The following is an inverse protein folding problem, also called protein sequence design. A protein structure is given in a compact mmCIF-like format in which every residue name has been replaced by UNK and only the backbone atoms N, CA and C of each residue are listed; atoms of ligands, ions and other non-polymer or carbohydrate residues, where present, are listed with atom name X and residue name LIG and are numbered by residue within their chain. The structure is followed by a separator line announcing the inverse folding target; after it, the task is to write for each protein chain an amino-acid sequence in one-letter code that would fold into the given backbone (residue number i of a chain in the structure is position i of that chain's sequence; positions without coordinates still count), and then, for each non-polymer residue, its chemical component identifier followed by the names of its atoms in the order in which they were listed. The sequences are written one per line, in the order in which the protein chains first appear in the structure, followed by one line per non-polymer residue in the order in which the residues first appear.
data_IF_945012756565
#
_entry.id   IF_945012756565
#
_cell.length_a   1.000
_cell.length_b   1.000
_cell.length_c   1.000
_cell.angle_alpha   90.00
_cell.angle_beta   90.00
_cell.angle_gamma   90.00
#
_symmetry.space_group_name_H-M   'P 1'
#
loop_
_entity.id
_entity.type
_entity.pdbx_description
1 polymer ?
#
# COMPACT_ATOMS: atom_id res chain seq x y z
N UNK A 1 -6.94 -3.41 6.52
CA UNK A 1 -6.04 -4.09 5.92
C UNK A 1 -5.08 -3.50 7.19
N UNK A 2 -5.00 -1.98 7.46
CA UNK A 2 -4.38 -1.02 8.16
C UNK A 2 -3.91 -1.61 9.62
N UNK A 3 -5.51 -1.58 10.15
CA UNK A 3 -5.80 -2.06 11.37
C UNK A 3 -4.99 -3.37 11.99
N UNK A 4 -5.12 -4.51 10.61
CA UNK A 4 -4.77 -5.76 10.97
C UNK A 4 -3.48 -5.55 11.45
N UNK A 5 -2.43 -4.86 10.36
CA UNK A 5 -0.66 -4.68 11.65
C UNK A 5 -0.49 -4.48 12.40
N UNK A 6 -1.61 -3.02 12.53
CA UNK A 6 -1.68 -2.29 14.22
C UNK A 6 -1.92 -3.41 15.58
N UNK A 7 -2.88 -3.81 15.24
CA UNK A 7 -3.53 -5.00 16.40
C UNK A 7 -2.28 -5.98 16.76
N UNK A 8 -1.77 -6.44 15.66
CA UNK A 8 -0.56 -7.41 15.84
C UNK A 8 0.11 -6.67 16.60
N UNK A 9 1.02 -5.77 16.27
CA UNK A 9 1.68 -5.05 16.81
C UNK A 9 1.80 -4.65 18.40
N UNK A 10 0.56 -4.14 18.54
CA UNK A 10 -0.18 -4.29 20.14
C UNK A 10 -0.12 -5.16 21.10
N UNK A 11 -0.55 -6.63 20.29
CA UNK A 11 -0.56 -7.97 21.28
C UNK A 11 0.61 -8.47 21.23
N UNK A 12 1.69 -8.37 20.12
CA UNK A 12 3.37 -8.42 20.28
C UNK A 12 3.55 -7.96 21.02
N UNK A 13 4.02 -6.36 21.20
CA UNK A 13 4.17 -6.15 22.29
C UNK A 13 3.84 -6.22 23.53
N UNK A 14 2.71 -6.90 23.96
CA UNK A 14 2.20 -7.18 24.79
C UNK A 14 2.65 -8.60 25.32
N UNK A 15 2.57 -9.84 24.39
CA UNK A 15 3.16 -11.18 24.66
C UNK A 15 4.42 -11.19 24.81
N UNK A 16 4.80 -10.65 23.87
CA UNK A 16 6.98 -10.37 23.77
C UNK A 16 7.19 -8.97 24.74
N UNK A 17 6.72 -8.91 25.78
CA UNK A 17 7.12 -7.86 26.00
C UNK A 17 8.81 -7.73 26.92
N UNK A 18 9.73 -7.27 26.16
CA UNK A 18 11.34 -7.50 26.00
C UNK A 18 12.11 -7.56 27.49
N UNK A 19 10.89 -6.55 28.57
CA UNK A 19 11.75 -5.76 29.84
C UNK A 19 10.15 -6.24 30.79
N UNK A 20 10.43 -7.44 31.42
CA UNK A 20 8.75 -8.00 31.85
C UNK A 20 9.13 -7.62 33.06
N UNK A 21 10.31 -7.22 33.88
CA UNK A 21 10.93 -6.67 35.38
C UNK A 21 11.30 -5.57 35.08
N UNK A 22 10.64 -4.42 34.07
CA UNK A 22 11.28 -3.09 34.30
C UNK A 22 12.72 -2.53 34.63
N UNK A 23 13.00 -1.50 35.15
CA UNK A 23 14.40 -1.35 35.67
C UNK A 23 14.33 -0.52 37.10
N UNK A 24 15.33 -1.22 37.74
CA UNK A 24 15.31 -0.57 39.01
C UNK A 24 15.46 0.64 39.47
N UNK A 25 14.40 1.06 40.40
CA UNK A 25 14.29 2.24 40.93
C UNK A 25 14.31 2.35 42.28
N UNK A 26 14.46 3.64 42.58
CA UNK A 26 14.84 3.82 44.38
C UNK A 26 13.64 5.14 44.62
N UNK A 27 12.87 4.83 45.75
CA UNK A 27 12.01 6.06 45.92
C UNK A 27 12.95 7.29 46.61
N UNK A 28 12.78 8.31 46.11
CA UNK A 28 13.32 9.28 46.39
C UNK A 28 12.55 10.35 47.58
N UNK A 29 11.26 9.75 48.10
CA UNK A 29 10.74 10.16 49.40
C UNK A 29 9.82 9.33 49.74
N UNK A 30 9.29 9.35 51.27
CA UNK A 30 7.99 8.13 51.30
C UNK A 30 6.84 8.29 50.29
N UNK A 31 6.54 7.01 50.43
CA UNK A 31 5.28 6.99 49.70
C UNK A 31 4.19 5.60 50.25
N UNK A 32 2.76 5.93 50.25
CA UNK A 32 2.16 5.17 50.46
C UNK A 32 1.59 4.29 49.54
N UNK A 33 1.38 3.04 49.14
CA UNK A 33 0.39 2.46 48.35
C UNK A 33 -0.10 1.12 49.02
N UNK A 34 -1.29 1.08 48.72
CA UNK A 34 -2.35 0.02 48.83
C UNK A 34 -2.50 -0.17 50.36
N UNK A 35 -1.78 1.27 51.25
CA UNK A 35 -1.39 1.10 52.48
C UNK A 35 -0.42 0.84 53.34
N UNK A 36 0.55 0.22 52.36
CA UNK A 36 1.78 -0.03 52.83
C UNK A 36 3.07 1.17 52.34
N UNK A 37 3.33 1.76 54.15
CA UNK A 37 4.51 2.75 53.70
C UNK A 37 6.17 2.28 53.56
N UNK A 38 6.29 2.95 52.17
CA UNK A 38 7.56 2.81 51.35
C UNK A 38 8.66 3.94 51.83
N UNK A 39 10.02 3.57 52.64
CA UNK A 39 10.61 4.92 53.17
C UNK A 39 11.39 5.37 51.65
N UNK A 40 12.15 6.28 51.90
CA UNK A 40 12.82 7.10 51.32
C UNK A 40 13.95 5.74 50.83
N UNK A 41 14.24 6.00 49.31
CA UNK A 41 15.74 4.83 49.53
C UNK A 41 15.28 3.52 49.13
N UNK A 42 13.75 2.86 49.37
CA UNK A 42 13.50 1.39 49.02
C UNK A 42 13.71 1.25 47.65
N UNK A 43 14.50 0.05 47.12
CA UNK A 43 14.23 -0.05 45.60
C UNK A 43 12.77 -1.11 45.02
N UNK A 44 12.39 -0.56 44.17
CA UNK A 44 11.01 -0.52 43.09
C UNK A 44 11.38 -0.70 42.03
N UNK A 45 11.23 -2.62 41.87
CA UNK A 45 11.13 -3.19 40.48
C UNK A 45 9.91 -3.36 39.86
N UNK A 46 9.28 -2.40 39.12
CA UNK A 46 7.46 -2.73 38.78
C UNK A 46 8.16 -3.71 37.84
N UNK A 47 6.87 -4.49 38.09
CA UNK A 47 6.46 -5.98 37.37
C UNK A 47 5.63 -5.92 36.45
N UNK A 48 5.99 -5.30 35.29
CA UNK A 48 5.24 -4.67 34.08
C UNK A 48 4.64 -5.95 33.54
N UNK A 49 5.04 -6.72 33.43
CA UNK A 49 4.67 -8.35 33.06
C UNK A 49 3.52 -8.96 33.81
N UNK A 50 3.39 -8.85 34.96
CA UNK A 50 2.08 -8.44 36.00
C UNK A 50 0.80 -8.76 35.46
N UNK A 51 0.73 -7.04 34.67
CA UNK A 51 -0.07 -6.25 34.25
C UNK A 51 -0.56 -7.13 32.98
N UNK A 52 0.23 -7.12 32.38
CA UNK A 52 0.51 -7.56 31.00
C UNK A 52 -0.31 -9.15 30.22
N UNK A 53 -0.25 -10.02 32.10
CA UNK A 53 -0.41 -11.59 32.40
C UNK A 53 -1.25 -11.72 32.91
N UNK A 54 -2.17 -10.24 33.46
CA UNK A 54 -3.29 -10.71 34.42
C UNK A 54 -4.83 -10.88 33.78
N UNK A 55 -5.55 -11.88 34.04
CA UNK A 55 -6.36 -12.35 33.35
C UNK A 55 -7.36 -11.48 33.51
N UNK A 56 -7.59 -10.49 34.91
CA UNK A 56 -8.71 -9.80 35.12
C UNK A 56 -8.44 -8.43 34.07
N UNK A 57 -7.57 -8.12 33.70
CA UNK A 57 -7.15 -7.31 32.50
C UNK A 57 -7.02 -7.88 31.18
N UNK A 58 -6.69 -8.81 30.81
CA UNK A 58 -6.20 -9.10 29.54
C UNK A 58 -7.30 -11.16 29.73
N UNK A 59 -8.15 -10.88 29.09
CA UNK A 59 -8.69 -12.64 29.05
C UNK A 59 -7.74 -13.26 28.01
N UNK A 60 -8.00 -14.17 28.56
CA UNK A 60 -6.91 -15.70 27.96
C UNK A 60 -5.52 -14.90 27.85
N UNK A 61 -5.04 -14.23 29.09
CA UNK A 61 -3.74 -13.31 28.72
C UNK A 61 -2.51 -13.93 27.95
N UNK A 62 -1.99 -15.68 28.12
CA UNK A 62 -1.00 -16.48 27.65
C UNK A 62 -1.42 -16.70 26.35
N UNK A 63 -2.79 -16.16 25.55
CA UNK A 63 -3.22 -16.78 23.85
C UNK A 63 -3.17 -15.31 23.18
N UNK A 64 -1.79 -15.47 21.89
CA UNK A 64 -2.09 -14.25 21.21
C UNK A 64 -3.51 -14.27 20.52
N UNK A 65 -3.88 -13.21 20.37
CA UNK A 65 -5.18 -12.23 20.44
C UNK A 65 -5.50 -11.34 19.82
N UNK A 66 -4.91 -10.86 18.28
CA UNK A 66 -4.82 -9.61 18.11
C UNK A 66 -6.27 -8.63 18.22
N UNK A 67 -7.15 -9.17 18.18
CA UNK A 67 -8.37 -9.02 17.76
C UNK A 67 -9.26 -7.83 19.33
N UNK A 68 -8.48 -8.26 20.40
CA UNK A 68 -8.50 -7.65 21.80
C UNK A 68 -8.40 -5.78 21.98
N UNK A 69 -7.72 -5.49 20.58
CA UNK A 69 -7.48 -4.04 20.30
C UNK A 69 -8.30 -3.65 19.20
N UNK A 70 -9.16 -4.19 18.76
CA UNK A 70 -9.96 -3.70 18.13
C UNK A 70 -11.42 -3.69 18.75
N UNK A 71 -12.48 -2.21 18.31
CA UNK A 71 -13.62 -2.01 18.56
C UNK A 71 -14.86 -3.41 18.44
N UNK A 72 -15.90 -3.42 18.92
CA UNK A 72 -16.61 -4.13 18.80
C UNK A 72 -17.11 -3.94 16.85
N UNK A 73 -16.65 -2.65 16.27
CA UNK A 73 -16.96 -1.90 14.86
C UNK A 73 -16.28 -2.76 13.87
N UNK A 74 -15.42 -2.64 14.82
CA UNK A 74 -14.17 -3.31 13.63
C UNK A 74 -13.35 -2.92 13.51
N UNK A 75 -13.45 -0.84 13.58
CA UNK A 75 -12.59 -0.14 12.48
C UNK A 75 -12.08 1.09 13.02
N UNK A 76 -11.62 0.55 14.31
CA UNK A 76 -10.93 1.16 15.40
C UNK A 76 -10.04 0.70 16.29
N UNK A 77 -8.86 1.24 16.40
CA UNK A 77 -8.07 0.39 17.70
C UNK A 77 -8.69 1.06 19.23
N UNK A 78 -8.86 -0.08 19.88
CA UNK A 78 -9.35 0.15 21.39
C UNK A 78 -8.16 0.78 22.23
N UNK A 79 -8.45 1.33 22.91
CA UNK A 79 -7.15 2.22 23.94
C UNK A 79 -7.10 1.31 25.18
N UNK A 80 -6.18 1.33 25.34
CA UNK A 80 -5.34 0.11 26.35
C UNK A 80 -5.07 0.51 27.14
N UNK A 81 -4.97 1.33 28.16
CA UNK A 81 -4.55 2.31 29.25
C UNK A 81 -3.51 1.59 30.03
N UNK A 82 -3.87 -0.28 30.23
CA UNK A 82 -2.85 -1.33 30.56
C UNK A 82 -1.60 -1.84 29.92
N UNK A 83 -1.94 -1.38 28.68
CA UNK A 83 -0.59 -1.68 27.86
C UNK A 83 0.28 -1.09 27.61
N UNK A 84 1.72 -1.35 28.50
CA UNK A 84 2.33 -0.74 28.79
C UNK A 84 3.66 -1.24 28.66
N UNK A 85 4.03 -2.07 27.74
CA UNK A 85 5.21 -2.40 26.96
C UNK A 85 6.38 -1.50 27.05
N UNK A 86 6.14 -0.17 27.16
CA UNK A 86 7.37 0.93 27.37
C UNK A 86 7.01 1.57 28.35
N UNK A 87 6.68 1.00 29.82
CA UNK A 87 6.22 1.76 30.99
C UNK A 87 5.59 2.80 30.81
N UNK A 88 4.91 3.51 32.18
CA UNK A 88 4.33 4.99 31.94
C UNK A 88 4.55 5.58 33.06
N UNK A 89 3.99 7.12 32.79
CA UNK A 89 4.34 8.55 33.45
C UNK A 89 5.99 9.23 32.78
N UNK A 90 6.51 9.35 34.24
CA UNK A 90 7.46 10.14 33.71
C UNK A 90 8.96 9.52 33.30
N UNK A 91 9.14 8.42 33.28
CA UNK A 91 9.85 7.34 32.73
C UNK A 91 9.63 6.25 31.62
N UNK A 92 8.35 6.63 31.01
CA UNK A 92 7.68 5.85 29.96
C UNK A 92 9.24 6.24 28.73
N UNK A 93 9.32 4.99 28.01
CA UNK A 93 10.13 4.73 27.38
C UNK A 93 10.01 5.86 25.95
N UNK A 94 11.21 7.19 25.88
CA UNK A 94 11.03 8.13 24.92
C UNK A 94 11.12 7.51 23.49
N UNK A 95 12.02 6.33 23.06
CA UNK A 95 11.46 6.07 22.08
C UNK A 95 10.46 5.09 21.85
N UNK A 96 9.01 4.81 22.33
CA UNK A 96 8.00 4.10 22.54
C UNK A 96 7.57 4.27 20.98
N UNK A 97 7.21 5.56 20.53
CA UNK A 97 6.61 5.98 19.47
C UNK A 97 7.49 5.35 17.73
N UNK A 98 8.98 5.93 17.86
CA UNK A 98 9.31 5.07 16.61
C UNK A 98 9.70 3.54 16.78
N UNK A 99 9.69 2.89 18.11
CA UNK A 99 9.67 1.54 18.40
C UNK A 99 8.46 1.18 17.58
N UNK A 100 7.37 1.68 18.14
CA UNK A 100 5.79 1.55 17.44
C UNK A 100 5.55 1.81 15.67
N UNK A 101 6.38 2.53 15.62
CA UNK A 101 6.29 2.74 14.09
C UNK A 101 7.42 2.08 13.31
N UNK A 102 8.32 1.66 13.40
CA UNK A 102 9.51 0.60 13.25
C UNK A 102 9.08 -0.96 12.87
N UNK A 103 8.23 -1.25 14.44
CA UNK A 103 7.64 -2.29 14.33
C UNK A 103 6.47 -2.57 13.30
N UNK A 104 5.77 -1.92 13.09
CA UNK A 104 4.64 -1.82 12.70
C UNK A 104 5.14 -1.51 10.63
N UNK A 105 6.11 -1.06 10.20
CA UNK A 105 6.58 -0.39 9.20
C UNK A 105 7.33 -2.05 8.81
N UNK A 106 8.44 -2.47 9.41
CA UNK A 106 8.80 -4.51 9.75
C UNK A 106 7.79 -5.24 8.97
N UNK A 107 7.07 -4.99 9.97
CA UNK A 107 5.83 -6.09 10.35
C UNK A 107 4.53 -6.20 8.20
N UNK A 108 4.62 -5.08 8.25
CA UNK A 108 3.49 -4.73 7.10
C UNK A 108 4.33 -4.81 5.93
N UNK A 109 5.72 -4.10 5.60
CA UNK A 109 6.41 -4.92 4.68
C UNK A 109 6.77 -6.09 4.35
N UNK A 110 6.66 -7.31 5.59
CA UNK A 110 7.47 -8.53 5.45
C UNK A 110 6.29 -8.92 4.99
N UNK A 111 4.74 -8.86 5.90
CA UNK A 111 3.41 -9.54 5.23
C UNK A 111 3.01 -9.41 3.87
N UNK A 112 3.21 -7.95 3.61
CA UNK A 112 2.81 -7.34 2.22
C UNK A 112 3.50 -8.15 1.19
N UNK A 113 4.64 -8.07 1.38
CA UNK A 113 5.90 -8.73 -0.03
C UNK A 113 5.66 -10.24 0.43
N UNK A 114 5.79 -11.01 1.65
CA UNK A 114 6.23 -12.60 1.82
C UNK A 114 5.31 -13.33 2.45
N UNK A 115 4.93 -14.35 1.90
CA UNK A 115 4.19 -15.39 2.57
C UNK A 115 5.33 -16.21 3.51
N UNK A 116 4.69 -15.78 4.56
CA UNK A 116 5.89 -16.53 5.49
C UNK A 116 5.31 -17.90 6.48
N UNK A 117 6.15 -19.07 6.24
CA UNK A 117 6.16 -20.40 6.91
C UNK A 117 7.36 -20.47 8.21
N UNK A 118 6.87 -21.39 8.85
CA UNK A 118 7.95 -21.80 9.59
C UNK A 118 8.85 -23.04 8.46
N UNK A 119 9.89 -22.56 9.20
CA UNK A 119 11.01 -23.57 8.24
C UNK A 119 10.81 -25.15 9.07
N UNK A 120 11.78 -25.76 8.56
CA UNK A 120 11.54 -27.45 9.26
C UNK A 120 11.20 -27.68 10.90
N UNK A 121 11.50 -26.98 11.41
CA UNK A 121 10.84 -26.46 13.41
C UNK A 121 10.24 -25.57 13.76
N UNK A 122 9.02 -25.65 13.88
CA UNK A 122 7.73 -24.49 14.53
C UNK A 122 8.55 -23.86 15.93
N UNK A 123 8.28 -22.87 14.92
CA UNK A 123 9.12 -21.65 16.50
C UNK A 123 8.50 -21.85 18.01
N UNK A 124 9.22 -22.25 18.78
CA UNK A 124 8.59 -22.59 20.35
C UNK A 124 7.87 -21.06 20.55
N UNK A 125 7.25 -21.06 21.65
CA UNK A 125 6.61 -20.16 22.54
C UNK A 125 7.02 -20.07 23.50
N UNK A 126 8.29 -20.71 24.22
CA UNK A 126 8.94 -21.09 25.71
C UNK A 126 9.94 -19.06 25.27
N UNK A 127 9.64 -18.44 26.54
CA UNK A 127 10.33 -17.24 26.82
C UNK A 127 11.51 -18.08 27.05
N UNK A 128 12.75 -17.45 26.85
CA UNK A 128 13.99 -17.34 27.53
C UNK A 128 13.92 -16.05 28.08
N UNK A 129 14.15 -16.07 29.89
CA UNK A 129 14.30 -15.13 30.72
C UNK A 129 15.42 -14.54 30.79
N UNK A 130 15.90 -13.33 30.66
CA UNK A 130 17.62 -12.60 31.07
C UNK A 130 16.65 -11.13 31.64
N UNK A 131 17.88 -10.68 31.58
CA UNK A 131 17.49 -8.93 31.34
C UNK A 131 16.65 -8.73 30.38
N UNK A 132 16.57 -9.24 29.20
CA UNK A 132 15.76 -9.37 28.42
C UNK A 132 14.87 -10.56 27.66
N UNK A 133 14.04 -10.31 27.16
CA UNK A 133 13.31 -11.99 27.01
C UNK A 133 13.34 -11.77 24.96
N UNK A 134 13.71 -13.01 25.24
CA UNK A 134 14.24 -13.50 24.10
C UNK A 134 13.62 -15.32 23.54
N UNK A 135 13.08 -15.54 22.11
CA UNK A 135 12.72 -16.61 22.18
C UNK A 135 14.10 -17.72 21.50
N UNK A 136 13.82 -18.88 21.76
CA UNK A 136 15.00 -19.42 20.70
C UNK A 136 15.40 -19.34 19.41
N UNK A 137 16.13 -19.39 18.97
CA UNK A 137 16.66 -19.14 17.70
C UNK A 137 15.54 -20.18 16.64
N UNK A 138 15.38 -19.77 15.85
CA UNK A 138 14.14 -20.62 14.33
C UNK A 138 14.40 -19.66 13.35
N UNK A 139 14.09 -20.55 12.41
CA UNK A 139 14.15 -20.51 11.07
C UNK A 139 12.85 -20.49 10.47
N UNK A 140 12.38 -19.50 9.36
CA UNK A 140 11.56 -19.04 8.85
C UNK A 140 11.98 -19.37 7.25
N UNK A 141 10.55 -19.73 6.63
CA UNK A 141 10.79 -19.71 4.94
C UNK A 141 9.49 -18.30 4.49
N UNK A 142 10.48 -17.92 4.15
CA UNK A 142 9.88 -15.99 3.66
C UNK A 142 9.97 -16.53 1.42
N UNK A 143 8.66 -16.78 1.11
CA UNK A 143 8.27 -16.61 -0.37
C UNK A 143 7.85 -15.51 -0.52
N UNK A 144 8.48 -14.46 -1.87
CA UNK A 144 7.79 -13.51 -2.08
C UNK A 144 6.66 -14.33 -3.20
N UNK A 145 5.34 -12.84 -2.23
CA UNK A 145 4.08 -13.33 -2.79
C UNK A 145 4.41 -12.63 -4.54
N UNK A 146 3.84 -13.43 -5.28
CA UNK A 146 3.21 -12.81 -5.87
C UNK A 146 2.55 -11.18 -6.70
N UNK A 147 3.78 -10.42 -6.83
CA UNK A 147 3.56 -9.37 -7.60
C UNK A 147 2.30 -9.01 -8.40
N UNK A 148 1.51 -10.42 -8.31
CA UNK A 148 0.44 -10.55 -9.43
C UNK A 148 -1.04 -9.37 -8.72
N UNK A 149 -0.35 -8.77 -7.87
CA UNK A 149 -1.59 -7.63 -7.21
C UNK A 149 -1.13 -6.35 -6.83
N UNK A 150 -0.29 -5.96 -7.55
CA UNK A 150 0.32 -4.18 -7.48
C UNK A 150 0.13 -4.00 -8.70
N UNK A 151 -0.78 -3.21 -8.85
CA UNK A 151 -1.79 -2.53 -10.30
C UNK A 151 -1.07 -1.23 -10.41
N UNK A 152 -0.61 -0.57 -9.79
CA UNK A 152 0.02 0.74 -10.11
C UNK A 152 1.39 0.61 -10.67
N UNK A 153 2.48 -0.18 -10.08
CA UNK A 153 3.99 -0.41 -10.60
C UNK A 153 3.44 -1.10 -12.60
N UNK A 154 2.55 -1.77 -12.55
CA UNK A 154 2.11 -2.37 -13.75
C UNK A 154 1.69 -1.33 -15.14
N UNK A 155 1.12 -0.61 -14.30
CA UNK A 155 0.56 1.06 -15.47
C UNK A 155 1.66 1.79 -15.52
N UNK A 156 2.37 1.64 -14.30
CA UNK A 156 3.74 2.54 -14.55
C UNK A 156 4.62 2.09 -15.49
N UNK A 157 4.95 0.58 -15.32
CA UNK A 157 6.37 0.29 -16.73
C UNK A 157 5.40 -0.20 -18.29
N UNK A 158 4.02 -0.18 -18.17
CA UNK A 158 3.59 0.01 -19.50
C UNK A 158 3.54 1.71 -19.69
N UNK A 159 3.24 3.01 -19.22
CA UNK A 159 3.17 3.92 -19.54
C UNK A 159 4.61 4.55 -20.04
N UNK A 160 5.89 3.77 -18.63
CA UNK A 160 7.21 4.02 -19.76
C UNK A 160 7.57 3.12 -21.25
N UNK A 161 7.22 1.87 -21.02
CA UNK A 161 6.87 1.25 -22.09
C UNK A 161 6.52 1.81 -23.57
N UNK A 162 5.32 2.35 -23.32
CA UNK A 162 4.77 2.90 -24.48
C UNK A 162 5.34 4.34 -24.53
N UNK A 163 5.74 5.43 -23.75
CA UNK A 163 6.78 6.00 -24.32
C UNK A 163 8.00 6.11 -24.67
N UNK A 164 8.39 5.16 -24.44
CA UNK A 164 9.76 4.84 -25.00
C UNK A 164 9.39 4.20 -26.30
N UNK A 165 8.18 3.57 -26.90
CA UNK A 165 8.03 3.05 -28.08
C UNK A 165 7.41 4.59 -29.10
N UNK A 166 6.99 5.37 -28.09
CA UNK A 166 6.07 6.52 -28.78
C UNK A 166 6.97 8.00 -29.13
N UNK A 167 8.15 8.17 -29.79
CA UNK A 167 8.95 8.96 -29.30
C UNK A 167 8.13 10.81 -29.15
N UNK A 168 7.32 10.88 -30.10
CA UNK A 168 6.47 12.12 -29.96
C UNK A 168 5.74 12.59 -29.09
N UNK A 169 5.33 10.93 -28.78
CA UNK A 169 4.29 11.71 -27.27
C UNK A 169 5.24 11.56 -25.99
N UNK A 170 6.16 10.91 -25.91
CA UNK A 170 7.21 11.63 -25.02
C UNK A 170 8.36 12.55 -25.07
N UNK A 171 8.35 13.80 -26.32
CA UNK A 171 8.94 14.65 -26.69
C UNK A 171 7.74 15.78 -26.15
N UNK A 172 6.83 15.44 -26.36
CA UNK A 172 5.26 16.78 -26.07
C UNK A 172 5.54 16.44 -24.21
N UNK A 173 5.54 15.24 -23.58
CA UNK A 173 5.60 15.54 -22.78
C UNK A 173 6.52 15.99 -22.02
N UNK A 174 7.85 16.31 -22.15
CA UNK A 174 8.50 17.05 -21.58
C UNK A 174 9.03 17.84 -21.91
N UNK A 175 8.52 18.85 -23.46
CA UNK A 175 7.94 19.86 -23.92
C UNK A 175 7.05 20.48 -22.53
N UNK A 176 5.86 20.01 -21.90
CA UNK A 176 4.82 20.54 -21.48
C UNK A 176 5.33 20.56 -20.00
N UNK A 177 5.99 19.38 -19.41
CA UNK A 177 6.74 19.53 -18.25
C UNK A 177 7.82 21.09 -18.24
N UNK A 178 8.34 21.00 -19.38
CA UNK A 178 9.65 22.07 -19.29
C UNK A 178 8.92 24.08 -18.98
N UNK A 179 7.80 23.45 -19.86
CA UNK A 179 6.99 24.98 -19.71
C UNK A 179 6.39 25.35 -18.61
N UNK A 180 5.56 24.41 -18.36
CA UNK A 180 4.62 24.42 -17.26
C UNK A 180 5.58 24.07 -15.51
N UNK A 181 6.27 23.44 -15.41
CA UNK A 181 7.51 23.27 -14.04
C UNK A 181 8.46 23.52 -14.23
N UNK A 182 9.42 23.46 -15.34
CA UNK A 182 11.05 23.49 -15.00
C UNK A 182 11.32 22.16 -14.39
N UNK A 183 12.78 22.59 -14.49
CA UNK A 183 13.74 21.44 -13.64
C UNK A 183 14.03 21.61 -12.41
N UNK A 184 14.02 22.31 -12.04
CA UNK A 184 14.47 22.92 -10.52
C UNK A 184 13.89 22.54 -9.54
N UNK A 185 12.98 21.88 -9.33
CA UNK A 185 11.78 21.30 -8.18
C UNK A 185 11.04 20.01 -8.96
N UNK A 186 10.75 19.09 -8.01
CA UNK A 186 9.74 18.06 -8.24
C UNK A 186 8.37 18.61 -8.21
N UNK A 187 7.34 17.74 -9.35
CA UNK A 187 5.81 18.10 -9.52
C UNK A 187 5.04 17.51 -8.35
N UNK A 188 4.46 17.94 -7.91
CA UNK A 188 3.54 18.32 -6.98
C UNK A 188 1.99 17.97 -7.31
N UNK A 189 1.39 17.49 -6.65
CA UNK A 189 -0.56 16.77 -6.67
C UNK A 189 -0.85 18.55 -7.34
N UNK A 190 -0.52 19.48 -6.42
CA UNK A 190 -0.95 20.68 -6.84
C UNK A 190 -0.72 21.19 -8.47
N UNK A 191 0.30 20.36 -8.65
CA UNK A 191 0.30 20.97 -10.52
C UNK A 191 -0.24 20.44 -11.54
N UNK A 192 -1.02 19.10 -11.02
CA UNK A 192 -1.97 18.40 -11.62
C UNK A 192 -2.64 19.32 -12.84
N UNK A 193 -3.23 20.13 -12.48
CA UNK A 193 -4.41 20.93 -13.24
C UNK A 193 -3.86 21.67 -14.56
N UNK A 194 -2.41 22.24 -14.41
CA UNK A 194 -1.57 22.53 -15.43
C UNK A 194 -0.73 21.44 -16.13
N UNK A 195 -0.90 20.20 -16.02
CA UNK A 195 -0.52 19.37 -16.98
C UNK A 195 -1.02 18.74 -17.71
N UNK A 196 -2.31 18.99 -18.30
CA UNK A 196 -3.13 18.49 -19.51
C UNK A 196 -2.35 17.08 -20.29
N UNK A 197 -1.50 17.47 -20.93
CA UNK A 197 -1.23 16.44 -21.71
C UNK A 197 -0.40 14.62 -20.68
N UNK A 198 0.37 15.30 -19.51
CA UNK A 198 0.57 14.28 -18.98
C UNK A 198 -0.69 13.78 -18.32
N UNK A 199 -1.67 13.95 -17.72
CA UNK A 199 -2.97 13.66 -17.46
C UNK A 199 -3.06 13.25 -18.79
N UNK A 200 -3.45 13.20 -19.73
CA UNK A 200 -3.69 12.34 -21.03
C UNK A 200 -2.57 11.10 -21.05
N UNK A 201 -1.16 11.51 -21.24
CA UNK A 201 -0.63 9.81 -21.15
C UNK A 201 -1.07 9.14 -20.10
N UNK A 202 -1.27 9.61 -18.88
CA UNK A 202 -1.78 8.96 -17.87
C UNK A 202 -3.09 8.28 -18.50
N UNK A 203 -3.60 8.41 -18.61
CA UNK A 203 -5.56 8.42 -19.16
C UNK A 203 -5.22 7.05 -20.37
N UNK A 204 -4.36 7.61 -21.37
CA UNK A 204 -4.22 6.34 -22.35
C UNK A 204 -3.37 5.43 -22.39
N UNK A 205 -2.63 5.61 -21.40
CA UNK A 205 -1.54 3.99 -20.20
C UNK A 205 -2.46 3.66 -19.75
N UNK A 206 -3.70 3.70 -18.86
CA UNK A 206 -4.52 3.19 -18.24
C UNK A 206 -5.40 2.17 -19.45
N UNK A 207 -5.93 3.07 -20.41
CA UNK A 207 -7.09 2.33 -21.63
C UNK A 207 -6.12 1.43 -22.06
N UNK A 208 -4.85 1.50 -23.19
CA UNK A 208 -4.39 0.91 -24.02
C UNK A 208 -3.34 -0.28 -22.82
N UNK A 209 -2.64 -0.26 -21.55
CA UNK A 209 -2.25 -1.19 -21.24
C UNK A 209 -3.46 -2.28 -20.48
N UNK A 210 -4.75 -2.26 -20.18
CA UNK A 210 -6.16 -2.17 -19.88
C UNK A 210 -5.41 -3.49 -19.10
N UNK A 211 -4.92 -3.50 -17.71
CA UNK A 211 -4.14 -4.86 -16.92
C UNK A 211 -5.14 -5.64 -16.45
N UNK A 212 -6.56 -5.75 -16.56
CA UNK A 212 -7.47 -6.23 -15.75
C UNK A 212 -8.40 -6.38 -17.00
N UNK A 213 -8.34 -6.72 -18.26
CA UNK A 213 -9.10 -6.97 -19.31
C UNK A 213 -10.34 -7.39 -18.85
N UNK A 214 -10.24 -8.74 -18.43
CA UNK A 214 -11.37 -9.38 -18.15
C UNK A 214 -11.27 -9.00 -16.36
N UNK A 215 -12.70 -7.91 -15.77
CA UNK A 215 -12.55 -7.22 -15.05
C UNK A 215 -13.16 -8.84 -13.56
N UNK A 216 -12.67 -8.47 -12.18
CA UNK A 216 -13.01 -9.41 -11.17
C UNK A 216 -14.65 -9.73 -11.43
N UNK A 217 -14.67 -11.15 -10.99
CA UNK A 217 -15.75 -12.20 -11.10
C UNK A 217 -17.00 -11.03 -10.05
N UNK A 218 -18.51 -10.80 -10.71
CA UNK A 218 -19.56 -10.30 -9.89
C UNK A 218 -20.39 -11.97 -10.04
N UNK A 219 -21.32 -11.89 -9.20
CA UNK A 219 -22.53 -12.94 -9.42
C UNK A 219 -23.99 -11.55 -9.32
N UNK A 220 -25.20 -12.42 -9.51
CA UNK A 220 -26.17 -11.63 -9.54
C UNK A 220 -26.96 -11.74 -8.21
N UNK A 221 -27.52 -10.43 -7.26
CA UNK A 221 -28.39 -11.11 -5.88
C UNK A 221 -29.15 -11.30 -6.25
N UNK A 222 -30.11 -11.04 -7.38
CA UNK A 222 -31.31 -10.91 -7.91
C UNK A 222 -31.45 -11.21 -9.21
N UNK A 223 -32.51 -12.04 -9.95
CA UNK A 223 -33.33 -12.21 -11.47
C UNK A 223 -32.88 -10.66 -11.96
N UNK A 224 -32.09 -10.60 -13.14
CA UNK A 224 -32.58 -9.42 -13.81
C UNK A 224 -32.04 -9.46 -15.58
N UNK A 225 -33.02 -8.78 -16.83
CA UNK A 225 -32.61 -8.85 -17.79
C UNK A 225 -32.29 -8.04 -18.02
N UNK A 226 -31.42 -7.86 -18.95
CA UNK A 226 -29.68 -6.97 -19.94
C UNK A 226 -30.20 -7.59 -21.32
N UNK A 227 -30.28 -6.53 -22.10
CA UNK A 227 -30.55 -6.81 -23.47
C UNK A 227 -31.41 -7.37 -23.78
N UNK A 228 -32.46 -7.59 -23.25
CA UNK A 228 -33.54 -8.61 -23.44
C UNK A 228 -33.38 -10.26 -23.03
N UNK A 229 -31.53 -10.68 -22.35
CA UNK A 229 -31.74 -11.65 -22.19
C UNK A 229 -32.28 -12.25 -20.19
N UNK A 230 -32.71 -12.65 -19.88
CA UNK A 230 -33.43 -13.04 -18.29
C UNK A 230 -32.35 -13.97 -17.70
N UNK A 231 -31.19 -13.16 -16.97
CA UNK A 231 -30.38 -13.77 -15.98
C UNK A 231 -31.21 -14.34 -14.66
N UNK A 232 -30.81 -15.67 -14.00
CA UNK A 232 -31.16 -15.77 -13.16
C UNK A 232 -30.63 -15.14 -11.88
N UNK A 233 -31.03 -15.00 -10.60
CA UNK A 233 -30.04 -14.70 -9.12
C UNK A 233 -28.99 -15.62 -9.17
N UNK A 234 -27.62 -16.04 -8.87
CA UNK A 234 -26.28 -16.29 -8.61
C UNK A 234 -25.63 -16.22 -9.91
N UNK A 235 -26.27 -16.53 -11.22
CA UNK A 235 -25.31 -16.12 -12.70
C UNK A 235 -24.06 -15.39 -12.22
N UNK A 236 -22.99 -15.76 -12.42
CA UNK A 236 -21.82 -15.43 -12.57
C UNK A 236 -21.32 -14.56 -13.54
N UNK A 237 -21.27 -13.23 -13.67
CA UNK A 237 -20.64 -12.28 -14.25
C UNK A 237 -19.32 -11.81 -14.82
N UNK A 238 -18.79 -11.74 -15.65
CA UNK A 238 -17.28 -11.33 -15.76
C UNK A 238 -17.44 -10.09 -16.76
N UNK A 239 -17.55 -8.86 -16.03
CA UNK A 239 -17.37 -7.54 -17.02
C UNK A 239 -15.94 -7.90 -18.00
N UNK A 240 -15.90 -7.82 -18.91
CA UNK A 240 -15.36 -7.40 -20.15
C UNK A 240 -15.07 -5.93 -20.20
N UNK A 241 -13.93 -5.38 -19.77
CA UNK A 241 -13.73 -3.77 -19.57
C UNK A 241 -13.06 -3.86 -21.17
N UNK A 242 -12.44 -4.97 -21.32
CA UNK A 242 -11.58 -4.13 -22.61
C UNK A 242 -12.58 -4.37 -23.94
N UNK A 243 -13.64 -5.12 -23.77
CA UNK A 243 -15.00 -4.55 -25.10
C UNK A 243 -14.90 -2.94 -25.50
N UNK A 244 -15.23 -2.53 -23.83
CA UNK A 244 -14.79 -1.01 -24.98
C UNK A 244 -14.01 -0.11 -25.04
N UNK A 245 -13.23 -0.56 -23.90
CA UNK A 245 -11.53 0.08 -24.14
C UNK A 245 -10.70 0.06 -25.42
N UNK A 246 -11.37 -1.04 -26.32
CA UNK A 246 -10.91 -1.67 -27.50
C UNK A 246 -11.52 -1.02 -28.85
N UNK A 247 -12.31 -1.07 -28.44
CA UNK A 247 -13.71 -0.95 -29.39
C UNK A 247 -13.80 0.47 -30.03
N UNK A 248 -13.33 0.44 -31.43
CA UNK A 248 -13.00 1.47 -32.83
C UNK A 248 -13.92 2.61 -32.93
N UNK A 249 -15.27 2.26 -32.13
CA UNK A 249 -16.31 3.00 -32.17
C UNK A 249 -16.46 4.10 -31.18
N UNK A 250 -16.07 3.52 -30.07
CA UNK A 250 -15.72 4.74 -29.19
C UNK A 250 -14.24 4.86 -28.57
N UNK A 251 -13.00 4.38 -29.01
CA UNK A 251 -11.78 4.83 -29.22
C UNK A 251 -11.53 4.56 -30.63
N UNK A 252 -10.90 5.54 -31.35
CA UNK A 252 -10.86 5.95 -32.41
C UNK A 252 -9.14 5.32 -32.83
N UNK A 253 -8.34 4.47 -33.50
CA UNK A 253 -7.26 3.76 -33.65
C UNK A 253 -6.74 3.27 -32.04
N UNK A 254 -7.85 2.63 -31.66
CA UNK A 254 -7.48 1.58 -30.26
C UNK A 254 -6.30 0.83 -30.38
N UNK A 255 -5.79 0.69 -31.08
CA UNK A 255 -4.34 -0.15 -30.81
C UNK A 255 -2.81 0.81 -30.86
N UNK A 256 -3.58 2.12 -31.22
CA UNK A 256 -2.39 3.05 -30.98
C UNK A 256 -2.00 4.12 -30.00
N UNK A 257 -1.34 4.41 -29.41
CA UNK A 257 -1.02 5.54 -28.19
C UNK A 257 -1.19 6.37 -28.50
N UNK A 258 -2.55 7.15 -28.32
CA UNK A 258 -2.98 8.61 -29.07
C UNK A 258 -3.26 9.41 -27.44
N UNK A 259 -2.46 10.00 -26.89
CA UNK A 259 -2.61 10.71 -25.28
C UNK A 259 -3.91 12.07 -26.05
N UNK A 260 -3.85 12.32 -27.25
CA UNK A 260 -4.52 13.51 -27.72
C UNK A 260 -5.75 13.43 -27.76
N UNK A 261 -6.94 11.85 -27.49
CA UNK A 261 -8.04 11.39 -26.93
C UNK A 261 -8.16 11.92 -26.35
N UNK A 262 -7.77 12.50 -25.53
CA UNK A 262 -8.06 12.53 -24.05
C UNK A 262 -7.66 14.62 -23.77
N UNK A 263 -7.54 15.13 -24.88
CA UNK A 263 -7.37 16.43 -25.08
C UNK A 263 -8.83 17.11 -25.49
N UNK A 264 -9.36 18.18 -24.66
CA UNK A 264 -10.22 18.99 -25.30
C UNK A 264 -10.01 19.40 -26.81
N UNK A 265 -10.87 19.23 -27.60
CA UNK A 265 -10.41 19.38 -29.59
C UNK A 265 -10.87 21.17 -29.56
N UNK A 266 -11.15 21.48 -28.66
CA UNK A 266 -11.60 23.15 -29.19
C UNK A 266 -10.34 23.79 -28.64
N UNK A 267 -8.67 23.59 -28.64
CA UNK A 267 -7.39 24.32 -28.49
C UNK A 267 -7.21 24.71 -27.23
N UNK A 268 -8.49 24.08 -26.35
CA UNK A 268 -7.94 24.47 -25.30
C UNK A 268 -7.06 23.45 -24.31
N UNK A 269 -6.07 23.90 -23.74
CA UNK A 269 -4.81 22.90 -23.23
C UNK A 269 -5.20 22.23 -22.04
N UNK A 270 -6.75 21.45 -21.64
CA UNK A 270 -6.88 20.87 -20.71
C UNK A 270 -7.87 19.14 -21.20
N UNK A 271 -7.89 18.66 -20.07
CA UNK A 271 -8.63 17.07 -20.37
C UNK A 271 -9.80 17.41 -20.68
N UNK A 272 -10.17 16.42 -21.50
CA UNK A 272 -11.48 16.54 -21.64
C UNK A 272 -12.02 14.94 -20.96
N UNK A 273 -13.19 15.21 -20.65
CA UNK A 273 -13.96 14.56 -20.04
C UNK A 273 -14.47 12.98 -20.87
N UNK A 274 -13.90 11.70 -20.65
CA UNK A 274 -14.51 10.60 -20.69
C UNK A 274 -14.64 9.37 -20.35
N UNK A 275 -16.50 9.80 -20.06
CA UNK A 275 -16.64 8.38 -19.18
C UNK A 275 -16.98 6.78 -19.73
N UNK A 276 -16.39 6.54 -20.69
CA UNK A 276 -16.07 5.14 -21.70
C UNK A 276 -14.80 4.83 -21.31
N UNK A 277 -13.72 5.98 -20.21
CA UNK A 277 -12.35 5.21 -19.69
C UNK A 277 -13.32 4.81 -18.49
N UNK A 278 -13.06 3.40 -18.35
CA UNK A 278 -13.94 2.64 -16.87
C UNK A 278 -12.25 1.46 -16.65
N UNK A 279 -10.75 2.19 -16.67
CA UNK A 279 -9.79 1.00 -15.83
C UNK A 279 -10.35 0.54 -14.81
N UNK A 280 -10.96 1.39 -13.74
CA UNK A 280 -10.95 1.25 -12.43
C UNK A 280 -12.59 0.73 -12.46
N UNK A 281 -13.30 -0.04 -13.23
CA UNK A 281 -14.99 -0.28 -13.23
C UNK A 281 -16.07 0.77 -12.69
N UNK A 282 -17.19 0.46 -12.84
CA UNK A 282 -18.05 1.21 -12.63
C UNK A 282 -18.50 0.75 -11.32
N UNK A 283 -20.12 1.85 -11.15
CA UNK A 283 -20.87 1.42 -9.80
C UNK A 283 -20.23 0.69 -8.59
N UNK A 284 -21.31 0.35 -7.78
CA UNK A 284 -21.11 0.35 -6.32
C UNK A 284 -19.77 -0.77 -5.48
N UNK A 285 -18.93 -1.46 -6.79
CA UNK A 285 -17.76 -1.91 -6.74
C UNK A 285 -16.71 -1.80 -7.60
N UNK A 286 -16.57 0.02 -8.08
CA UNK A 286 -15.63 0.58 -8.71
C UNK A 286 -14.41 0.66 -7.96
N UNK A 287 -13.62 0.88 -8.35
CA UNK A 287 -11.92 0.24 -7.34
C UNK A 287 -11.72 1.39 -6.18
N UNK A 288 -11.59 0.91 -4.72
CA UNK A 288 -12.25 1.69 -3.79
C UNK A 288 -10.14 2.65 -4.03
N UNK A 289 -9.51 2.30 -4.64
CA UNK A 289 -8.10 2.53 -4.76
C UNK A 289 -7.74 3.64 -5.88
N UNK A 290 -9.04 4.21 -6.85
CA UNK A 290 -8.57 5.01 -7.90
C UNK A 290 -8.16 6.40 -7.65
N UNK A 291 -8.53 7.23 -6.50
CA UNK A 291 -8.05 8.42 -6.73
C UNK A 291 -6.22 8.16 -5.93
N UNK A 292 -6.60 7.18 -5.38
CA UNK A 292 -4.59 7.18 -4.82
C UNK A 292 -4.13 6.93 -5.71
N UNK A 293 -4.34 5.55 -6.79
CA UNK A 293 -3.79 4.85 -7.74
C UNK A 293 -3.52 6.17 -8.81
N UNK A 294 -4.26 7.26 -9.04
CA UNK A 294 -4.05 8.03 -9.83
C UNK A 294 -3.36 9.11 -9.85
N UNK A 295 -3.57 9.24 -8.09
CA UNK A 295 -2.55 10.38 -8.00
C UNK A 295 -0.75 9.66 -8.06
N UNK A 296 -1.12 8.71 -7.49
CA UNK A 296 0.43 7.59 -7.56
C UNK A 296 1.20 7.61 -8.94
N UNK A 297 0.12 7.80 -10.13
CA UNK A 297 0.56 7.58 -11.53
C UNK A 297 1.11 8.61 -11.93
N UNK A 298 0.46 9.83 -11.46
CA UNK A 298 0.36 11.16 -11.94
C UNK A 298 2.05 11.29 -11.12
N UNK A 299 2.50 11.33 -9.69
CA UNK A 299 3.88 12.09 -9.52
C UNK A 299 4.80 10.88 -9.89
N UNK A 300 4.17 9.95 -9.87
CA UNK A 300 5.64 8.88 -10.89
C UNK A 300 6.17 9.11 -11.81
N UNK A 301 5.00 9.54 -12.94
CA UNK A 301 5.19 9.55 -14.53
C UNK A 301 5.83 11.02 -14.59
N UNK A 302 5.27 12.01 -13.72
CA UNK A 302 5.27 13.33 -13.92
C UNK A 302 6.83 13.59 -13.42
N UNK A 303 7.45 13.26 -12.40
CA UNK A 303 8.86 13.37 -11.32
C UNK A 303 9.93 12.12 -12.33
N UNK A 304 9.63 11.58 -12.81
CA UNK A 304 10.75 10.46 -13.42
C UNK A 304 10.83 11.34 -15.01
N UNK A 305 9.65 11.99 -15.30
CA UNK A 305 10.19 12.34 -16.74
C UNK A 305 10.55 13.93 -16.66
N UNK A 306 10.14 14.43 -15.33
CA UNK A 306 10.37 16.05 -14.90
C UNK A 306 12.06 16.04 -14.80
N UNK A 307 12.52 15.04 -13.87
CA UNK A 307 14.04 15.29 -13.79
C UNK A 307 14.81 14.77 -14.22
N UNK A 308 14.71 13.22 -15.26
CA UNK A 308 15.29 12.41 -15.87
C UNK A 308 15.08 12.31 -17.98
N UNK A 309 15.55 12.47 -18.46
CA UNK A 309 15.62 11.99 -19.45
C UNK A 309 15.95 10.07 -19.94
N UNK A 310 14.87 9.95 -19.99
CA UNK A 310 14.38 8.33 -20.00
C UNK A 310 14.82 8.16 -21.62
N UNK A 311 15.68 7.15 -22.01
CA UNK A 311 15.93 6.37 -22.88
C UNK A 311 15.94 4.70 -22.62
N UNK A 312 15.71 4.12 -24.38
CA UNK A 312 15.51 2.53 -24.31
C UNK A 312 16.64 2.18 -23.60
N UNK A 313 16.94 0.98 -22.94
CA UNK A 313 18.38 0.18 -22.41
C UNK A 313 19.21 -0.67 -23.20
N UNK A 314 18.89 -1.68 -23.35
CA UNK A 314 19.53 -2.41 -24.55
C UNK A 314 18.54 -2.59 -25.99
N UNK A 315 17.53 -2.52 -26.13
CA UNK A 315 16.15 -2.82 -26.59
C UNK A 315 15.06 -1.67 -26.20
N UNK A 316 14.43 -1.44 -27.40
CA UNK A 316 13.06 -0.66 -27.07
C UNK A 316 11.98 -1.94 -26.28
N UNK A 317 11.83 -1.30 -25.21
CA UNK A 317 10.38 -2.23 -24.27
C UNK A 317 9.42 -3.15 -25.12
N UNK A 318 9.07 -4.44 -25.36
CA UNK A 318 8.22 -5.23 -25.83
C UNK A 318 7.15 -4.69 -25.48
N UNK A 319 6.14 -4.45 -26.23
CA UNK A 319 4.74 -4.22 -26.01
C UNK A 319 3.69 -5.47 -26.51
N UNK A 320 4.58 -6.32 -26.33
CA UNK A 320 3.70 -7.77 -26.43
C UNK A 320 2.79 -7.91 -25.00
N UNK A 321 1.61 -8.34 -24.77
CA UNK A 321 1.19 -8.44 -23.68
C UNK A 321 1.25 -9.96 -23.44
N UNK A 322 1.42 -10.34 -22.38
CA UNK A 322 1.18 -11.63 -21.82
C UNK A 322 -0.41 -12.24 -21.28
N UNK A 323 -0.44 -13.27 -21.48
CA UNK A 323 -2.05 -14.03 -20.82
C UNK A 323 -2.44 -14.25 -19.78
N UNK A 324 -1.38 -13.61 -18.81
CA UNK A 324 -1.91 -13.86 -17.07
C UNK A 324 -3.09 -12.87 -16.30
N UNK A 325 -3.41 -13.06 -15.47
CA UNK A 325 -5.13 -12.38 -14.70
C UNK A 325 -4.72 -11.10 -14.93
N UNK A 326 -3.34 -10.64 -14.99
CA UNK A 326 -2.41 -9.34 -14.79
C UNK A 326 -2.01 -9.05 -15.86
N UNK A 327 -2.42 -8.24 -16.81
CA UNK A 327 -1.66 -8.10 -18.31
C UNK A 327 -0.26 -6.96 -17.52
N UNK A 328 0.84 -7.40 -18.03
CA UNK A 328 1.86 -6.44 -17.64
C UNK A 328 2.96 -6.77 -18.89
N UNK A 329 3.68 -5.88 -19.17
CA UNK A 329 5.03 -5.59 -20.28
C UNK A 329 5.82 -7.15 -19.35
N UNK A 330 6.70 -7.37 -20.78
CA UNK A 330 7.92 -8.14 -20.63
C UNK A 330 8.97 -7.24 -19.72
N UNK A 331 9.99 -8.30 -18.51
CA UNK A 331 10.59 -7.03 -18.11
C UNK A 331 11.74 -6.45 -19.55
N UNK A 332 12.27 -5.33 -18.94
CA UNK A 332 12.46 -4.38 -19.52
C UNK A 332 13.68 -3.60 -18.93
N UNK A 333 14.61 -3.10 -19.70
CA UNK A 333 15.40 -2.21 -19.10
C UNK A 333 15.63 -0.49 -19.49
N UNK A 334 15.69 0.30 -18.89
CA UNK A 334 16.14 2.17 -19.18
C UNK A 334 17.44 2.47 -18.73
N UNK A 335 17.76 3.33 -19.55
CA UNK A 335 18.71 4.68 -18.93
C UNK A 335 18.00 5.58 -18.51
N UNK A 336 18.54 6.21 -17.10
CA UNK A 336 17.36 7.55 -16.74
C UNK A 336 18.92 8.26 -16.41
N UNK A 337 18.87 9.64 -17.06
CA UNK A 337 19.92 10.42 -17.13
C UNK A 337 19.40 11.70 -16.61
N UNK A 338 19.80 12.45 -15.33
CA UNK A 338 19.75 13.70 -14.77
C UNK A 338 19.31 14.89 -15.68
N UNK A 339 18.27 15.42 -15.98
CA UNK A 339 17.82 16.35 -17.10
C UNK A 339 18.70 17.19 -16.41
N UNK A 340 19.68 18.25 -17.21
CA UNK A 340 20.42 19.42 -16.75
C UNK A 340 19.20 20.38 -16.42
N UNK A 341 19.71 21.74 -15.55
CA UNK A 341 18.85 22.29 -15.36
C UNK A 341 19.60 23.33 -16.62
N UNK A 342 18.17 24.03 -17.42
CA UNK A 342 18.15 25.20 -18.52
C UNK A 342 18.58 25.99 -17.55
#
# INVERSE_FOLDING_TARGET
MAYSNSIFVEETLRIANIVPNNVLHALTREVTVDGFKLPKGTAIVPQVSAVLFDDTVFSEPRRFKPERFLETSGKCLTRCDELIPFSIGKRQCLGESLARMELFLFIANIFNQYKVSPGQIVPSLQRNNGAVVHCSPFTCRMEKRSVYGETTSKVLAWGVAQLLNNENCLDKLYAELDTAIGTDRLVSVADRPNLPYTNAVINETLRIANILPNNVLHALTREVTVDGFKLPKGTAIVPQVSAVLIDDAVFSEPKRFKPERFLEQNGANSLARCDELIPFSVGKRQCLGESMARMELFLFIANIFNQYKVSPGKTVPSLQRNTSAVVHCSPFTCRMEKRKVS
#
